data_IF_930777028314
#
_entry.id   IF_930777028314
#
_cell.length_a   1.000
_cell.length_b   1.000
_cell.length_c   1.000
_cell.angle_alpha   90.00
_cell.angle_beta   90.00
_cell.angle_gamma   90.00
#
_symmetry.space_group_name_H-M   'P 1'
#
loop_
_entity.id
_entity.type
_entity.pdbx_description
1 polymer ?
#
# COMPACT_ATOMS: atom_id res chain seq x y z
N UNK A 1 -17.31 -12.79 29.30
CA UNK A 1 -16.75 -12.81 27.97
C UNK A 1 -17.26 -13.07 27.02
N UNK A 2 -17.38 -12.36 25.92
CA UNK A 2 -18.58 -12.88 24.52
C UNK A 2 -17.67 -13.62 23.82
N UNK A 3 -18.68 -14.67 23.28
CA UNK A 3 -18.34 -15.82 22.07
C UNK A 3 -18.53 -15.03 20.71
N UNK A 4 -17.77 -14.78 20.29
CA UNK A 4 -18.12 -13.51 19.33
C UNK A 4 -18.33 -15.02 17.74
N UNK A 5 -19.81 -14.91 17.71
CA UNK A 5 -20.34 -15.12 15.67
C UNK A 5 -20.12 -16.38 15.33
N UNK A 6 -20.38 -17.27 16.13
CA UNK A 6 -21.12 -18.42 15.31
C UNK A 6 -22.85 -18.19 15.13
N UNK A 7 -22.44 -17.83 13.63
CA UNK A 7 -24.16 -18.07 13.63
C UNK A 7 -24.67 -19.35 13.04
N UNK A 8 -25.50 -20.30 14.50
CA UNK A 8 -26.04 -21.41 13.74
C UNK A 8 -26.59 -22.07 12.81
N UNK A 9 -27.60 -20.74 12.20
CA UNK A 9 -27.72 -21.24 10.66
C UNK A 9 -26.84 -20.93 9.39
N UNK A 10 -25.70 -20.39 9.21
CA UNK A 10 -24.80 -20.63 8.34
C UNK A 10 -24.79 -22.40 8.24
N UNK A 11 -25.09 -22.96 7.22
CA UNK A 11 -24.88 -24.51 7.05
C UNK A 11 -23.83 -23.96 6.14
N UNK A 12 -22.73 -24.52 6.95
CA UNK A 12 -21.32 -24.97 6.15
C UNK A 12 -21.46 -26.40 5.08
N UNK A 13 -21.34 -25.75 4.06
CA UNK A 13 -21.26 -26.48 2.67
C UNK A 13 -20.02 -27.77 3.00
N UNK A 14 -20.28 -28.83 4.06
CA UNK A 14 -19.91 -29.78 3.66
C UNK A 14 -19.97 -30.75 2.44
N UNK A 15 -20.02 -30.44 1.56
CA UNK A 15 -19.96 -31.15 0.43
C UNK A 15 -19.14 -32.05 0.19
N UNK A 16 -19.12 -32.71 -0.29
CA UNK A 16 -17.57 -34.02 -1.30
C UNK A 16 -17.21 -33.06 -2.23
N UNK A 17 -17.72 -32.15 -2.60
CA UNK A 17 -17.23 -31.58 -3.86
C UNK A 17 -15.54 -31.22 -3.17
N UNK A 18 -14.17 -31.59 -4.17
CA UNK A 18 -13.21 -31.43 -3.97
C UNK A 18 -12.94 -30.19 -3.95
N UNK A 19 -11.57 -29.90 -3.05
CA UNK A 19 -11.45 -29.02 -2.33
C UNK A 19 -11.20 -28.22 -3.87
N UNK A 20 -11.20 -26.78 -4.20
CA UNK A 20 -11.01 -25.92 -5.46
C UNK A 20 -9.56 -25.70 -5.54
N UNK A 21 -8.44 -26.66 -4.99
CA UNK A 21 -7.30 -26.74 -4.59
C UNK A 21 -7.28 -28.22 -5.42
N UNK A 22 -7.99 -28.67 -5.63
CA UNK A 22 -7.82 -30.21 -6.15
C UNK A 22 -7.96 -29.84 -8.05
N UNK A 23 -7.88 -28.43 -8.75
CA UNK A 23 -7.39 -28.50 -10.36
C UNK A 23 -6.83 -29.30 -10.79
N UNK A 24 -6.94 -30.70 -10.99
CA UNK A 24 -5.99 -31.05 -11.95
C UNK A 24 -6.61 -31.43 -13.08
N UNK A 25 -5.87 -30.93 -13.86
CA UNK A 25 -6.21 -30.37 -15.39
C UNK A 25 -5.74 -32.00 -16.39
N UNK A 26 -5.63 -33.38 -15.82
CA UNK A 26 -5.24 -33.94 -16.19
C UNK A 26 -6.77 -35.11 -15.66
N UNK A 27 -7.34 -34.71 -14.46
CA UNK A 27 -8.90 -35.67 -13.78
C UNK A 27 -10.02 -35.66 -14.80
N UNK A 28 -10.63 -36.30 -15.53
CA UNK A 28 -11.70 -36.15 -16.17
C UNK A 28 -13.19 -36.78 -14.89
N UNK A 29 -14.06 -36.45 -14.34
CA UNK A 29 -15.13 -36.12 -14.23
C UNK A 29 -15.51 -35.47 -12.66
N UNK A 30 -15.83 -34.45 -12.84
CA UNK A 30 -17.25 -33.56 -12.57
C UNK A 30 -17.73 -32.12 -12.99
N UNK A 31 -18.91 -32.21 -13.80
CA UNK A 31 -19.87 -31.18 -13.61
C UNK A 31 -19.56 -29.68 -14.10
N UNK A 32 -18.28 -29.04 -13.96
CA UNK A 32 -17.73 -27.75 -14.29
C UNK A 32 -16.75 -27.92 -14.83
N UNK A 33 -16.57 -28.26 -16.03
CA UNK A 33 -15.03 -28.24 -17.48
C UNK A 33 -14.82 -26.39 -17.24
N UNK A 34 -13.84 -26.35 -16.76
CA UNK A 34 -12.90 -25.22 -17.70
C UNK A 34 -13.09 -23.74 -16.79
N UNK A 35 -13.80 -23.71 -15.51
CA UNK A 35 -13.88 -22.75 -14.98
C UNK A 35 -12.98 -22.53 -14.20
N UNK A 36 -11.81 -21.99 -14.08
CA UNK A 36 -10.78 -21.31 -12.77
C UNK A 36 -11.60 -20.59 -11.65
N UNK A 37 -11.61 -20.85 -10.70
CA UNK A 37 -12.02 -19.93 -9.34
C UNK A 37 -11.65 -18.53 -9.36
N UNK A 38 -12.19 -17.50 -9.19
CA UNK A 38 -11.60 -16.12 -9.40
C UNK A 38 -10.80 -16.35 -7.86
N UNK A 39 -9.86 -15.81 -8.36
CA UNK A 39 -8.62 -15.89 -7.41
C UNK A 39 -8.60 -14.71 -6.07
N UNK A 40 -8.89 -15.06 -5.30
CA UNK A 40 -9.01 -14.47 -3.70
C UNK A 40 -8.61 -12.77 -3.68
N UNK A 41 -8.76 -12.05 -3.27
CA UNK A 41 -8.18 -10.37 -3.08
C UNK A 41 -7.16 -10.65 -2.03
N UNK A 42 -7.17 -11.73 -0.85
CA UNK A 42 -6.59 -11.54 0.18
C UNK A 42 -4.75 -12.28 -0.33
N UNK A 43 -5.14 -13.35 -1.48
CA UNK A 43 -4.12 -14.24 -1.87
C UNK A 43 -4.37 -15.75 -1.88
N UNK A 44 -3.29 -16.33 -2.29
CA UNK A 44 -3.75 -17.99 -2.82
C UNK A 44 -4.58 -18.61 -1.77
N UNK A 45 -3.78 -18.51 -0.71
CA UNK A 45 -4.28 -19.38 0.59
C UNK A 45 -5.84 -18.83 1.11
N UNK A 46 -6.42 -17.97 0.73
CA UNK A 46 -7.34 -17.10 1.19
C UNK A 46 -8.69 -17.61 0.60
N UNK A 47 -8.62 -18.15 -0.86
CA UNK A 47 -9.70 -18.88 -1.73
C UNK A 47 -10.75 -19.58 -1.24
N UNK A 48 -10.35 -20.47 -0.09
CA UNK A 48 -11.25 -21.23 1.13
C UNK A 48 -11.73 -20.59 2.02
N UNK A 49 -11.84 -19.30 2.50
CA UNK A 49 -11.90 -18.59 3.24
C UNK A 49 -13.05 -17.21 3.13
N UNK A 50 -12.48 -16.72 1.75
CA UNK A 50 -13.48 -15.90 0.97
C UNK A 50 -14.84 -16.91 0.80
N UNK A 51 -15.03 -18.15 0.13
CA UNK A 51 -15.68 -18.72 0.27
C UNK A 51 -16.17 -19.56 1.21
N UNK A 52 -16.01 -19.28 2.52
CA UNK A 52 -16.59 -19.66 3.71
C UNK A 52 -16.68 -21.08 4.49
N UNK A 53 -15.49 -21.70 3.52
CA UNK A 53 -14.77 -23.26 3.98
C UNK A 53 -13.52 -23.57 4.99
N UNK A 54 -14.45 -24.43 5.07
CA UNK A 54 -13.03 -25.10 6.42
C UNK A 54 -11.44 -24.97 6.03
N UNK A 55 -10.77 -24.39 6.22
CA UNK A 55 -9.37 -24.94 5.56
C UNK A 55 -8.33 -25.85 6.59
N UNK A 56 -9.26 -27.06 6.68
CA UNK A 56 -8.56 -28.43 7.33
C UNK A 56 -7.50 -29.03 7.11
N UNK A 57 -6.36 -28.73 7.58
CA UNK A 57 -5.02 -29.78 6.99
C UNK A 57 -5.40 -30.91 7.19
N UNK A 58 -6.60 -31.76 7.32
CA UNK A 58 -6.56 -32.73 8.59
C UNK A 58 -5.91 -33.94 7.42
N UNK A 59 -5.38 -33.72 6.07
CA UNK A 59 -4.90 -34.82 5.06
C UNK A 59 -3.62 -35.09 4.93
N UNK A 60 -2.41 -34.91 5.66
CA UNK A 60 -1.10 -34.89 5.65
C UNK A 60 0.09 -35.00 3.57
N UNK A 61 -1.30 -34.36 2.85
CA UNK A 61 -0.42 -33.44 1.34
C UNK A 61 -0.51 -32.44 1.76
N UNK A 62 0.82 -32.15 2.33
CA UNK A 62 1.77 -30.92 2.51
C UNK A 62 2.20 -31.20 0.25
N UNK A 63 1.08 -30.55 -0.99
CA UNK A 63 1.06 -30.18 -1.86
C UNK A 63 1.44 -28.53 -1.18
N UNK A 64 2.14 -28.13 -1.60
CA UNK A 64 3.16 -27.22 -2.14
C UNK A 64 2.04 -26.34 -2.65
N UNK A 65 1.00 -25.38 -2.44
CA UNK A 65 -0.01 -24.39 -3.21
C UNK A 65 0.73 -24.32 -4.39
N UNK A 66 0.19 -24.91 -5.77
CA UNK A 66 0.18 -24.20 -7.31
C UNK A 66 0.22 -22.76 -6.81
N UNK A 67 1.27 -21.68 -6.89
CA UNK A 67 1.31 -20.24 -6.61
C UNK A 67 0.51 -20.14 -7.74
N UNK A 68 -0.83 -19.29 -8.10
CA UNK A 68 -1.24 -19.10 -8.81
C UNK A 68 -0.37 -17.85 -9.64
N UNK A 69 -0.41 -17.49 -10.92
CA UNK A 69 0.07 -16.79 -11.63
C UNK A 69 0.20 -15.39 -10.94
N UNK A 70 0.81 -14.79 -10.26
CA UNK A 70 1.15 -13.10 -9.44
C UNK A 70 0.30 -12.70 -9.85
N UNK A 71 -0.14 -12.70 -11.32
CA UNK A 71 -0.83 -11.60 -12.08
C UNK A 71 -1.68 -12.51 -12.58
N UNK A 72 -3.16 -12.25 -11.74
CA UNK A 72 -4.23 -12.48 -12.57
C UNK A 72 -4.71 -11.17 -12.49
N UNK A 73 -5.41 -10.54 -13.90
CA UNK A 73 -6.04 -9.15 -14.29
C UNK A 73 -6.90 -9.00 -13.75
N UNK A 74 -7.43 -8.56 -12.94
CA UNK A 74 -8.88 -7.81 -12.34
C UNK A 74 -9.07 -6.42 -13.10
N UNK A 75 -9.44 -6.03 -14.14
CA UNK A 75 -9.68 -4.96 -14.51
C UNK A 75 -10.52 -4.28 -13.79
N UNK A 76 -10.99 -2.90 -13.55
CA UNK A 76 -11.46 -1.92 -12.96
C UNK A 76 -12.80 -1.98 -13.86
N UNK A 77 -14.36 -1.58 -13.36
CA UNK A 77 -13.86 -0.38 -11.49
C UNK A 77 -13.87 -1.96 -10.42
N UNK A 78 -13.03 -1.04 -9.40
CA UNK A 78 -12.91 -1.70 -8.53
C UNK A 78 -14.18 -2.00 -7.47
N UNK A 79 -14.02 -3.28 -6.56
CA UNK A 79 -15.42 -3.21 -6.01
C UNK A 79 -15.25 -2.24 -4.64
N UNK A 80 -16.40 -1.53 -3.92
CA UNK A 80 -16.43 -0.40 -3.50
C UNK A 80 -15.22 0.10 -2.71
N UNK A 81 -15.50 -1.37 -1.57
CA UNK A 81 -14.89 -1.44 -0.56
C UNK A 81 -13.00 -0.86 -1.04
N UNK A 82 -12.61 -1.90 -2.13
CA UNK A 82 -11.10 -1.86 -2.52
C UNK A 82 -11.08 -0.07 -2.97
N UNK A 83 -12.30 0.08 -4.01
CA UNK A 83 -12.38 1.66 -4.60
C UNK A 83 -12.29 3.05 -3.21
N UNK A 84 -12.81 2.53 -2.19
CA UNK A 84 -12.41 3.43 -0.95
C UNK A 84 -10.84 3.48 -0.96
N UNK A 85 -10.38 2.36 -0.10
CA UNK A 85 -8.85 2.33 -0.09
C UNK A 85 -7.93 2.70 -1.07
N UNK A 86 -8.12 2.58 -2.33
CA UNK A 86 -7.60 3.09 -3.70
C UNK A 86 -8.00 4.77 -3.62
N UNK A 87 -8.97 5.45 -3.08
CA UNK A 87 -9.07 6.61 -3.23
C UNK A 87 -8.28 7.10 -1.65
N UNK A 88 -8.35 6.22 -0.93
CA UNK A 88 -8.11 6.99 0.51
C UNK A 88 -6.49 7.22 0.66
N UNK A 89 -5.54 6.17 -0.11
CA UNK A 89 -4.30 6.30 -0.40
C UNK A 89 -4.02 6.99 -1.01
N UNK A 90 -4.74 7.49 -2.22
CA UNK A 90 -4.55 8.58 -3.01
C UNK A 90 -4.74 10.01 -2.55
N UNK A 91 -5.55 10.16 -1.76
CA UNK A 91 -5.27 10.96 -0.87
C UNK A 91 -4.25 11.79 -0.57
N UNK A 92 -3.38 11.06 -0.10
CA UNK A 92 -1.97 11.40 0.13
C UNK A 92 -1.52 12.41 -0.98
N UNK A 93 -1.84 11.83 -1.83
CA UNK A 93 -0.89 12.98 -3.47
C UNK A 93 -1.05 14.09 -3.09
N UNK A 94 -2.64 14.58 -2.68
CA UNK A 94 -2.62 16.31 -2.40
C UNK A 94 -1.75 16.77 -1.37
N UNK A 95 -1.44 16.33 -0.01
CA UNK A 95 -0.89 16.77 0.99
C UNK A 95 0.54 16.63 0.83
N UNK A 96 0.72 15.91 -0.04
CA UNK A 96 2.96 15.56 -0.99
C UNK A 96 2.98 16.79 -1.87
N UNK A 97 1.41 17.03 -2.23
CA UNK A 97 2.02 18.06 -3.59
C UNK A 97 1.88 19.91 -2.83
N UNK A 98 0.94 20.11 -1.68
CA UNK A 98 1.21 20.79 -1.11
C UNK A 98 2.22 20.98 -0.14
N UNK A 99 2.56 20.06 0.35
CA UNK A 99 3.73 20.61 1.31
C UNK A 99 4.92 20.69 1.01
N UNK A 100 5.20 20.05 -0.15
CA UNK A 100 6.82 20.55 -1.00
C UNK A 100 6.26 21.97 -2.02
N UNK A 101 4.96 22.27 -2.87
CA UNK A 101 4.62 23.58 -3.21
C UNK A 101 4.97 24.17 -1.80
N UNK A 102 4.31 24.08 -0.65
CA UNK A 102 4.98 25.66 0.11
C UNK A 102 6.35 25.46 0.84
N UNK A 103 6.69 24.16 0.63
CA UNK A 103 8.45 23.88 1.22
C UNK A 103 9.27 25.00 0.19
N UNK A 104 8.58 24.96 -1.43
CA UNK A 104 9.53 25.13 -2.53
C UNK A 104 9.19 26.94 -2.74
N UNK A 105 7.77 27.40 -1.82
CA UNK A 105 7.55 28.29 -2.42
C UNK A 105 7.93 29.60 -1.02
N UNK A 106 8.46 28.87 0.09
CA UNK A 106 9.31 29.16 1.41
C UNK A 106 10.58 29.78 0.88
N UNK A 107 11.36 28.92 0.03
CA UNK A 107 12.72 28.74 -0.72
C UNK A 107 13.79 29.35 0.52
N UNK A 108 13.49 28.38 1.43
CA UNK A 108 14.35 29.18 2.71
C UNK A 108 15.92 28.26 2.91
N UNK A 109 16.25 28.09 1.98
CA UNK A 109 17.53 27.78 1.27
C UNK A 109 18.19 29.16 0.53
N UNK A 110 17.59 29.97 -0.43
CA UNK A 110 17.82 31.18 -0.50
C UNK A 110 18.25 32.34 0.53
N UNK A 111 17.74 31.85 1.58
CA UNK A 111 17.78 32.86 2.92
C UNK A 111 19.55 32.58 3.12
N UNK A 112 20.47 33.70 3.16
CA UNK A 112 21.60 34.25 3.18
C UNK A 112 22.27 35.16 4.41
N UNK A 113 23.54 35.63 4.90
CA UNK A 113 24.26 36.23 5.79
C UNK A 113 22.90 37.70 5.28
N UNK A 114 22.88 38.32 4.46
CA UNK A 114 22.76 39.82 4.31
C UNK A 114 21.52 40.11 4.45
N UNK A 115 20.53 38.67 4.67
CA UNK A 115 18.93 38.77 4.24
C UNK A 115 18.20 39.08 5.75
N UNK A 116 17.66 40.23 5.73
CA UNK A 116 16.84 41.01 6.68
C UNK A 116 15.95 39.68 7.84
N UNK A 117 16.56 40.01 9.06
CA UNK A 117 15.08 39.01 9.91
C UNK A 117 15.26 37.39 9.34
N UNK A 118 16.59 36.89 9.23
CA UNK A 118 16.24 35.43 8.44
C UNK A 118 15.71 34.58 9.31
N UNK A 119 16.09 34.23 10.23
CA UNK A 119 15.69 33.54 11.71
C UNK A 119 13.48 33.24 11.65
N UNK A 120 12.95 33.43 11.73
CA UNK A 120 11.61 33.03 11.31
C UNK A 120 11.05 32.32 9.82
N UNK A 121 12.38 33.14 8.63
CA UNK A 121 11.97 31.97 7.36
C UNK A 121 12.82 30.93 7.77
N UNK A 122 13.69 31.04 8.26
CA UNK A 122 14.34 29.74 8.31
C UNK A 122 13.47 28.39 8.90
N UNK A 123 12.87 29.51 10.51
CA UNK A 123 12.28 27.83 11.40
C UNK A 123 10.56 27.64 10.56
N UNK A 124 10.01 28.29 10.10
CA UNK A 124 9.17 28.41 8.98
C UNK A 124 9.45 27.07 7.90
N UNK A 125 11.12 27.15 7.67
CA UNK A 125 11.28 26.33 6.41
C UNK A 125 11.49 24.97 7.15
N UNK A 126 12.22 25.05 7.87
CA UNK A 126 12.14 23.56 8.79
C UNK A 126 11.20 22.73 9.12
N UNK A 127 9.88 23.66 9.71
CA UNK A 127 8.73 23.33 9.79
C UNK A 127 8.44 22.61 8.77
N UNK A 128 7.96 23.55 7.46
CA UNK A 128 7.59 22.70 5.85
C UNK A 128 8.49 21.76 5.22
N UNK A 129 9.63 21.60 5.89
CA UNK A 129 10.58 20.23 5.45
C UNK A 129 10.33 19.55 6.29
N UNK A 130 9.70 19.34 7.46
CA UNK A 130 9.57 18.39 8.36
C UNK A 130 7.99 17.73 7.73
N UNK A 131 6.87 18.73 7.55
CA UNK A 131 5.71 18.40 6.82
C UNK A 131 5.55 17.76 5.97
N UNK A 132 6.82 18.00 4.62
CA UNK A 132 7.33 17.23 2.96
C UNK A 132 7.49 16.15 3.74
N UNK A 133 8.58 15.68 4.51
CA UNK A 133 9.27 14.50 4.72
C UNK A 133 7.76 13.70 5.42
N UNK A 134 6.97 14.15 6.24
CA UNK A 134 6.21 12.97 6.67
C UNK A 134 5.23 12.79 5.72
N UNK A 135 4.73 14.03 5.18
CA UNK A 135 3.62 13.36 3.96
C UNK A 135 3.69 13.04 3.16
N UNK A 136 5.16 12.82 2.75
CA UNK A 136 6.07 11.77 1.76
C UNK A 136 6.12 10.35 1.85
N UNK A 137 6.73 9.81 3.58
CA UNK A 137 6.59 8.73 4.00
C UNK A 137 5.12 8.40 4.33
N UNK A 138 4.25 9.21 4.97
CA UNK A 138 2.89 9.18 4.70
C UNK A 138 2.31 7.94 2.82
N UNK A 139 2.62 9.14 2.51
CA UNK A 139 2.22 8.64 1.29
C UNK A 139 2.99 7.40 0.69
N UNK A 140 4.08 6.86 0.77
CA UNK A 140 5.20 6.39 0.31
C UNK A 140 4.81 4.78 1.28
N UNK A 141 4.12 4.45 2.28
CA UNK A 141 3.59 4.19 3.28
C UNK A 141 2.45 3.29 2.85
N UNK A 142 1.43 4.75 2.79
CA UNK A 142 0.14 3.78 2.40
C UNK A 142 0.10 3.11 0.78
N UNK A 143 0.63 3.75 0.55
CA UNK A 143 0.75 3.15 -1.57
C UNK A 143 1.43 1.48 -1.19
N UNK A 144 2.67 1.60 -0.56
CA UNK A 144 3.29 0.06 -0.11
C UNK A 144 2.23 -0.68 0.34
N UNK A 145 1.63 -0.10 1.55
CA UNK A 145 0.41 -0.73 1.96
C UNK A 145 -0.75 -1.66 1.49
N UNK A 146 -0.97 -0.73 0.28
CA UNK A 146 -2.20 -1.00 -0.90
C UNK A 146 -1.66 -2.11 -1.75
N UNK A 147 -0.35 -1.96 -1.86
CA UNK A 147 0.28 -3.11 -2.70
C UNK A 147 0.27 -4.18 -2.17
N UNK A 148 0.52 -4.08 -0.84
CA UNK A 148 0.94 -5.99 -0.31
C UNK A 148 -0.71 -5.95 -0.04
N UNK A 149 -1.30 -5.66 0.33
CA UNK A 149 -2.67 -5.60 0.65
C UNK A 149 -3.26 -6.37 -0.85
N UNK A 150 -3.56 -5.68 -1.78
CA UNK A 150 -3.92 -5.75 -2.70
C UNK A 150 -3.02 -5.93 -4.09
N UNK A 151 -2.35 -7.28 -3.89
CA UNK A 151 -1.80 -7.29 -5.35
C UNK A 151 -1.74 -7.77 -6.55
N UNK A 152 -2.83 -7.78 -6.97
CA UNK A 152 -3.89 -8.05 -7.99
C UNK A 152 -4.57 -7.30 -8.51
N UNK A 153 -4.93 -5.83 -7.52
CA UNK A 153 -5.93 -5.09 -7.76
C UNK A 153 -5.33 -3.85 -9.86
N UNK A 154 -4.47 -5.03 -10.28
CA UNK A 154 -3.93 -3.80 -11.05
C UNK A 154 -4.17 -4.26 -12.53
N UNK A 155 -4.16 -4.10 -13.55
CA UNK A 155 -5.00 -3.70 -14.34
C UNK A 155 -3.16 -4.77 -15.12
N UNK A 156 -2.17 -4.52 -15.47
CA UNK A 156 -1.28 -4.40 -15.99
C UNK A 156 0.35 -4.77 -15.06
N UNK A 157 0.76 -5.80 -15.08
CA UNK A 157 2.11 -6.13 -14.25
C UNK A 157 3.44 -4.63 -14.42
N UNK A 158 3.08 -3.77 -15.31
CA UNK A 158 3.93 -2.82 -15.86
C UNK A 158 2.94 -1.47 -15.02
N UNK A 159 1.76 -1.90 -14.39
CA UNK A 159 1.18 -0.69 -13.67
C UNK A 159 1.32 -0.92 -12.07
N UNK A 160 1.92 -1.99 -11.65
CA UNK A 160 1.84 -2.42 -10.35
C UNK A 160 3.50 -2.07 -10.22
N UNK A 161 4.45 -2.45 -11.33
CA UNK A 161 5.94 -1.71 -11.38
C UNK A 161 6.01 -0.42 -10.88
N UNK A 162 5.23 -0.01 -12.04
CA UNK A 162 4.88 1.44 -11.59
C UNK A 162 4.49 2.25 -10.44
N UNK A 163 3.94 1.45 -9.86
CA UNK A 163 3.42 2.01 -8.30
C UNK A 163 4.50 2.08 -7.27
N UNK A 164 5.32 1.01 -7.46
CA UNK A 164 6.29 0.69 -6.27
C UNK A 164 7.46 1.26 -6.78
N UNK A 165 7.89 1.57 -8.42
CA UNK A 165 8.60 3.08 -8.71
C UNK A 165 8.23 4.24 -7.98
N UNK A 166 7.15 4.53 -7.66
CA UNK A 166 6.29 5.91 -7.44
C UNK A 166 6.39 5.89 -6.08
N UNK A 167 6.44 4.57 -5.03
CA UNK A 167 6.36 4.49 -3.86
C UNK A 167 8.28 4.87 -3.35
N UNK A 168 8.86 4.22 -3.97
CA UNK A 168 10.25 4.44 -4.04
C UNK A 168 10.39 5.74 -4.37
N UNK A 169 10.20 6.60 -5.45
CA UNK A 169 10.53 8.05 -5.65
C UNK A 169 9.55 8.88 -4.68
N UNK A 170 8.36 8.47 -3.50
CA UNK A 170 8.71 9.05 -2.29
C UNK A 170 9.26 9.48 -1.49
N UNK A 171 9.99 7.77 -1.14
CA UNK A 171 11.09 7.54 -0.26
C UNK A 171 12.51 8.80 -0.52
N UNK A 172 12.28 9.11 -2.27
CA UNK A 172 13.72 9.32 -2.36
C UNK A 172 13.50 11.12 -2.22
N UNK A 173 11.76 11.78 -2.19
CA UNK A 173 11.42 12.95 -1.86
C UNK A 173 12.12 13.45 -0.60
N UNK A 174 11.24 12.16 0.66
CA UNK A 174 11.47 12.42 1.83
C UNK A 174 13.43 12.53 2.29
N UNK A 175 13.94 11.62 1.65
CA UNK A 175 15.35 12.05 1.34
C UNK A 175 15.83 13.68 1.45
N UNK A 176 15.66 14.01 0.02
CA UNK A 176 15.81 15.04 -0.38
C UNK A 176 15.47 16.49 0.63
N UNK A 177 13.71 15.89 0.84
CA UNK A 177 13.46 17.03 2.12
C UNK A 177 14.08 16.90 3.73
N UNK A 178 14.85 16.05 3.63
CA UNK A 178 15.79 15.99 5.17
C UNK A 178 16.82 16.48 5.07
N UNK A 179 17.71 16.66 3.75
CA UNK A 179 18.87 16.92 3.44
C UNK A 179 18.83 18.26 3.15
N UNK A 180 17.57 19.22 2.67
CA UNK A 180 17.16 20.53 2.85
C UNK A 180 16.82 21.16 4.34
N UNK A 181 16.23 20.23 5.48
CA UNK A 181 15.99 20.43 6.80
C UNK A 181 17.35 20.81 6.98
N UNK A 182 18.26 19.75 7.38
CA UNK A 182 19.55 19.62 7.59
C UNK A 182 20.32 21.07 7.47
N UNK A 183 20.11 21.43 6.01
CA UNK A 183 20.75 22.52 5.71
C UNK A 183 20.24 23.75 6.40
N UNK A 184 19.11 23.95 6.43
CA UNK A 184 18.12 25.18 7.18
C UNK A 184 18.53 24.98 8.32
N UNK A 185 18.90 24.03 9.60
CA UNK A 185 19.40 24.21 10.74
C UNK A 185 20.76 24.25 10.59
N UNK A 186 21.58 24.09 10.41
CA UNK A 186 22.78 24.61 10.03
C UNK A 186 22.81 26.09 9.41
N UNK A 187 21.65 26.57 8.63
CA UNK A 187 21.41 27.88 8.92
C UNK A 187 21.04 28.49 9.89
N UNK A 188 20.23 28.19 10.63
CA UNK A 188 19.48 28.78 12.25
C UNK A 188 20.41 28.78 13.20
N UNK A 189 21.58 27.37 13.19
CA UNK A 189 22.64 27.74 14.25
C UNK A 189 23.48 28.94 14.01
N UNK A 190 23.92 28.83 12.72
CA UNK A 190 25.17 30.06 12.82
C UNK A 190 24.25 31.44 12.49
N UNK A 191 22.65 31.78 12.84
CA UNK A 191 22.34 32.66 12.78
C UNK A 191 22.00 32.76 14.41
N UNK A 192 22.05 31.62 15.73
CA UNK A 192 21.88 31.90 16.92
C UNK A 192 23.34 31.25 17.38
N UNK A 193 24.26 31.49 17.34
CA UNK A 193 25.29 30.94 18.20
C UNK A 193 25.46 30.53 19.29
N UNK A 194 25.40 29.14 19.85
CA UNK A 194 25.52 29.22 21.77
C UNK A 194 24.24 29.56 22.56
N UNK A 195 23.19 28.67 21.74
CA UNK A 195 22.21 28.35 22.48
C UNK A 195 22.62 26.72 22.97
#
# INVERSE_FOLDING_TARGET
>A
MSQRGWDPNKKVISGRRGSDADYDIRSPQSSHVGVRPDPSYYGPNFLNSEQGRSSSFTYGDLKEPTMPDPYVKRPQPYPPEIERQYESYKAHELEVKAANAALRTANPTSVGRNTPNPLPRLIKGDKLATDAILASNSFAAARSGFDHKFPTAYDSLKKKNSHQVSARDLITTSVNARKTRNEIRDKIERFTPGR
#
